data_IF_369061053720
#
_entry.id   IF_369061053720
#
_cell.length_a   1.000
_cell.length_b   1.000
_cell.length_c   1.000
_cell.angle_alpha   90.00
_cell.angle_beta   90.00
_cell.angle_gamma   90.00
#
_symmetry.space_group_name_H-M   'P 1'
#
loop_
_entity.id
_entity.type
_entity.pdbx_description
1 polymer ?
#
# COMPACT_ATOMS: atom_id res chain seq x y z
N UNK A 1 6.50 -0.29 -12.08
CA UNK A 1 5.67 -0.10 -11.28
C UNK A 1 4.28 0.24 -11.28
N UNK A 2 3.76 0.80 -12.95
CA UNK A 2 2.35 0.72 -12.92
C UNK A 2 1.68 -0.45 -13.09
N UNK A 3 2.60 -1.17 -14.02
CA UNK A 3 2.17 -2.57 -13.97
C UNK A 3 2.16 -3.67 -12.60
N UNK A 4 2.94 -3.35 -11.90
CA UNK A 4 3.31 -3.93 -10.39
C UNK A 4 1.89 -3.62 -9.55
N UNK A 5 1.32 -1.93 -9.95
CA UNK A 5 0.30 -1.62 -9.40
C UNK A 5 -1.26 -2.02 -9.23
N UNK A 6 -1.18 -3.01 -10.67
CA UNK A 6 -2.33 -3.09 -11.14
C UNK A 6 -2.43 -4.92 -11.05
N UNK A 7 -1.19 -5.60 -10.12
CA UNK A 7 -1.56 -7.03 -9.61
C UNK A 7 -2.14 -6.99 -8.17
N UNK A 8 -1.96 -5.12 -7.54
CA UNK A 8 -2.67 -5.41 -5.98
C UNK A 8 -4.06 -4.88 -6.33
N UNK A 9 -4.84 -5.19 -5.54
CA UNK A 9 -6.51 -5.05 -4.74
C UNK A 9 -6.70 -4.40 -4.18
N UNK A 10 -7.21 -3.34 -3.51
CA UNK A 10 -7.67 -2.82 -1.89
C UNK A 10 -8.95 -3.17 -2.02
N UNK A 11 -9.63 -3.26 -0.63
CA UNK A 11 -11.45 -3.67 -0.50
C UNK A 11 -11.29 -3.14 1.15
N UNK A 12 -12.33 -2.27 0.83
CA UNK A 12 -12.58 -1.41 2.61
C UNK A 12 -13.79 -2.82 2.85
N UNK A 13 -13.68 -3.47 3.67
CA UNK A 13 -14.14 -4.17 4.39
C UNK A 13 -15.11 -3.89 5.10
N UNK A 14 -15.30 -2.30 5.96
CA UNK A 14 -16.36 -2.07 6.55
C UNK A 14 -16.33 -1.08 7.53
N UNK A 15 -16.81 -0.02 7.75
CA UNK A 15 -17.47 0.79 8.89
C UNK A 15 -18.34 -0.03 9.71
N UNK A 16 -19.73 -0.52 9.14
CA UNK A 16 -20.66 -0.82 9.66
C UNK A 16 -20.38 -2.64 10.53
N UNK A 17 -21.21 -3.13 11.17
CA UNK A 17 -21.22 -3.69 11.96
C UNK A 17 -22.06 -4.77 10.94
N UNK A 18 -21.63 -6.05 10.37
CA UNK A 18 -22.36 -6.81 9.29
C UNK A 18 -21.57 -6.44 7.91
N UNK A 19 -20.29 -5.43 7.73
CA UNK A 19 -19.87 -5.25 6.43
C UNK A 19 -20.81 -4.91 5.39
N UNK A 20 -22.09 -3.87 5.43
CA UNK A 20 -23.12 -3.57 4.79
C UNK A 20 -22.27 -2.69 3.79
N UNK A 21 -21.15 -1.70 4.08
CA UNK A 21 -20.91 -1.08 3.37
C UNK A 21 -19.55 -1.65 2.66
N UNK A 22 -19.21 -2.60 2.35
CA UNK A 22 -17.94 -3.00 1.64
C UNK A 22 -18.14 -3.40 0.28
N UNK A 23 -16.77 -2.73 0.17
CA UNK A 23 -16.47 -2.22 -1.32
C UNK A 23 -14.94 -2.32 -1.96
N UNK A 24 -14.59 -3.03 -3.35
CA UNK A 24 -13.70 -2.92 -3.64
C UNK A 24 -13.33 -1.27 -4.39
N UNK A 25 -12.09 -1.06 -3.80
CA UNK A 25 -11.62 0.33 -4.08
C UNK A 25 -11.17 0.07 -5.44
N UNK A 26 -11.20 1.49 -5.93
CA UNK A 26 -10.78 1.93 -7.40
C UNK A 26 -9.02 2.48 -7.15
N UNK A 27 -8.37 1.51 -8.23
CA UNK A 27 -6.59 2.19 -7.81
C UNK A 27 -6.74 3.92 -8.88
N UNK A 28 -6.32 4.41 -8.41
CA UNK A 28 -5.74 5.52 -9.20
C UNK A 28 -4.75 5.15 -10.24
N UNK A 29 -4.72 5.61 -11.45
CA UNK A 29 -3.76 4.98 -12.38
C UNK A 29 -2.68 5.88 -12.13
N UNK A 30 -2.70 6.95 -11.69
CA UNK A 30 -1.17 8.34 -11.86
C UNK A 30 -0.89 8.14 -10.00
N UNK A 31 0.20 7.97 -9.96
CA UNK A 31 0.92 7.59 -8.73
C UNK A 31 0.80 8.58 -7.85
N UNK A 32 -0.10 9.33 -6.73
CA UNK A 32 -0.01 10.64 -5.89
C UNK A 32 1.49 11.39 -5.95
N UNK A 33 2.68 10.25 -5.42
CA UNK A 33 4.06 10.65 -5.64
C UNK A 33 4.79 10.06 -6.02
N UNK A 34 6.36 10.26 -6.48
CA UNK A 34 7.10 9.51 -7.10
C UNK A 34 8.80 10.34 -6.33
N UNK A 35 9.34 9.00 -6.12
CA UNK A 35 10.66 9.31 -5.12
C UNK A 35 11.67 8.75 -6.12
N UNK A 36 13.14 9.26 -6.21
CA UNK A 36 14.30 8.33 -6.44
C UNK A 36 14.64 9.12 -7.94
N UNK A 37 13.72 9.63 -8.51
CA UNK A 37 14.23 10.59 -9.38
C UNK A 37 15.00 11.78 -9.50
N UNK A 38 15.35 12.58 -8.00
CA UNK A 38 15.79 13.38 -8.23
C UNK A 38 17.21 13.20 -7.13
N UNK A 39 18.11 14.21 -6.85
CA UNK A 39 19.20 13.99 -5.97
C UNK A 39 19.07 14.48 -4.90
N UNK A 40 17.77 14.21 -4.61
CA UNK A 40 17.80 13.74 -3.44
C UNK A 40 17.69 12.45 -2.73
N UNK A 41 18.63 12.57 -1.66
CA UNK A 41 18.61 11.32 -0.53
C UNK A 41 17.93 11.18 0.38
N UNK A 42 16.79 10.40 -0.70
CA UNK A 42 16.06 9.63 0.47
C UNK A 42 16.59 8.75 1.50
N UNK A 43 16.23 8.57 2.25
CA UNK A 43 16.55 8.50 4.01
C UNK A 43 16.34 6.88 4.47
N UNK A 44 16.97 6.45 2.87
CA UNK A 44 16.60 4.68 3.16
C UNK A 44 17.50 3.72 1.50
N UNK A 45 17.53 2.84 1.50
CA UNK A 45 18.32 2.06 0.11
C UNK A 45 17.29 2.11 -0.94
N UNK A 46 16.19 2.76 -1.15
CA UNK A 46 15.19 3.02 -2.50
C UNK A 46 15.67 3.80 -3.75
N UNK A 47 16.29 3.65 -4.49
CA UNK A 47 16.22 3.78 -5.68
C UNK A 47 15.22 4.62 -6.65
N UNK A 48 14.68 4.14 -6.43
CA UNK A 48 13.24 4.47 -7.09
C UNK A 48 11.74 4.09 -6.94
N UNK A 49 10.66 4.48 -6.92
CA UNK A 49 9.52 4.27 -5.92
C UNK A 49 8.20 5.51 -6.04
N UNK A 50 7.31 5.13 -5.96
CA UNK A 50 5.94 5.92 -5.98
C UNK A 50 4.93 4.89 -5.35
N UNK A 51 4.06 6.10 -4.96
CA UNK A 51 3.06 5.63 -3.59
C UNK A 51 1.37 6.16 -4.65
N UNK A 52 0.77 4.90 -5.18
CA UNK A 52 -0.39 5.00 -5.32
C UNK A 52 -1.68 4.86 -4.33
N UNK A 53 -2.83 4.98 -5.34
CA UNK A 53 -4.19 4.99 -3.99
C UNK A 53 -4.95 4.40 -4.52
N UNK A 54 -5.72 3.52 -3.26
CA UNK A 54 -6.93 2.57 -4.19
C UNK A 54 -8.00 3.69 -2.90
N UNK A 55 -8.82 3.97 -3.86
CA UNK A 55 -9.86 4.68 -3.31
C UNK A 55 -11.45 4.78 -3.78
N UNK A 56 -12.27 5.33 -2.74
CA UNK A 56 -13.88 4.94 -2.27
C UNK A 56 -13.99 6.72 -3.09
N UNK A 57 -14.69 6.48 -4.25
CA UNK A 57 -14.65 7.92 -5.37
C UNK A 57 -13.54 8.56 -5.23
N UNK A 58 -13.41 9.57 -4.67
CA UNK A 58 -12.08 10.53 -4.54
C UNK A 58 -11.85 10.38 -3.03
N UNK A 59 -12.15 9.69 -2.25
CA UNK A 59 -11.32 9.32 -0.57
C UNK A 59 -10.37 8.18 -1.04
N UNK A 60 -8.91 8.94 -0.12
CA UNK A 60 -8.37 7.72 -0.41
C UNK A 60 -8.35 6.32 0.82
N UNK A 61 -8.41 5.33 0.46
CA UNK A 61 -8.59 4.16 1.84
C UNK A 61 -7.15 3.17 1.94
N UNK A 62 -6.63 3.26 1.51
CA UNK A 62 -5.09 2.33 1.34
C UNK A 62 -3.93 3.36 0.20
N UNK A 63 -3.37 3.44 0.65
CA UNK A 63 -1.50 3.93 -0.08
C UNK A 63 -1.15 2.80 -0.09
N UNK A 64 -0.78 2.60 -1.85
CA UNK A 64 0.29 1.36 -1.86
C UNK A 64 1.48 1.94 -2.48
N UNK A 65 2.49 1.55 -1.76
CA UNK A 65 4.37 2.21 -1.85
C UNK A 65 4.60 1.00 -2.47
N UNK A 66 5.72 1.23 -4.03
CA UNK A 66 6.28 0.72 -4.62
C UNK A 66 7.55 1.22 -4.69
N UNK A 67 8.55 0.47 -4.42
CA UNK A 67 10.15 0.93 -4.18
C UNK A 67 11.24 0.22 -4.80
N UNK A 68 12.22 0.37 -5.33
CA UNK A 68 13.23 -0.56 -5.91
C UNK A 68 13.90 -0.18 -5.17
N UNK A 69 14.77 -1.17 -4.19
CA UNK A 69 16.17 -1.10 -3.16
C UNK A 69 16.90 -1.73 -3.50
N UNK A 70 18.54 -1.21 -3.57
CA UNK A 70 19.01 -1.78 -3.81
C UNK A 70 19.83 -3.33 -2.60
N UNK A 71 19.79 -4.20 -3.43
CA UNK A 71 20.26 -5.64 -2.40
C UNK A 71 21.34 -6.21 -2.91
N UNK A 72 22.28 -6.34 -2.70
CA UNK A 72 23.54 -7.00 -3.15
C UNK A 72 24.10 -6.33 -4.16
N UNK A 73 24.12 -4.80 -4.43
CA UNK A 73 23.70 -3.97 -5.67
C UNK A 73 23.09 -4.24 -6.32
N UNK A 74 21.67 -4.91 -6.84
CA UNK A 74 21.10 -5.08 -7.57
C UNK A 74 19.66 -4.30 -7.42
N UNK A 75 19.08 -4.03 -7.93
CA UNK A 75 17.67 -3.12 -7.66
C UNK A 75 16.52 -4.59 -7.58
N UNK A 76 15.94 -4.49 -6.39
CA UNK A 76 14.43 -5.66 -5.68
C UNK A 76 13.84 -4.83 -5.69
N UNK A 77 12.44 -5.26 -6.32
CA UNK A 77 10.94 -4.83 -6.21
C UNK A 77 10.50 -5.06 -4.91
N UNK A 78 10.10 -3.85 -3.92
CA UNK A 78 9.42 -4.15 -2.44
C UNK A 78 8.01 -3.42 -3.12
N UNK A 79 6.75 -3.97 -2.12
CA UNK A 79 5.53 -2.98 -2.03
C UNK A 79 5.37 -3.61 -0.62
N UNK A 80 4.23 -1.88 0.04
CA UNK A 80 4.21 -2.29 1.08
C UNK A 80 2.48 -1.36 1.58
N UNK A 81 1.77 -1.71 2.14
CA UNK A 81 0.11 -1.25 2.06
C UNK A 81 0.33 -0.43 3.43
N UNK A 82 -0.31 1.04 3.48
CA UNK A 82 -0.67 2.21 4.55
C UNK A 82 -2.30 2.11 4.48
N UNK A 83 -2.89 2.35 6.01
CA UNK A 83 -3.86 2.28 5.85
C UNK A 83 -4.23 4.31 5.62
N UNK A 84 -5.33 4.76 5.16
CA UNK A 84 -5.61 6.16 5.17
C UNK A 84 -6.84 6.63 5.77
N UNK A 85 -7.42 5.90 6.18
CA UNK A 85 -8.81 5.50 6.52
C UNK A 85 -9.12 4.72 7.78
N UNK A 86 -9.91 5.02 8.72
CA UNK A 86 -10.46 4.14 10.16
C UNK A 86 -11.24 3.01 9.94
N UNK A 87 -11.40 2.83 8.50
CA UNK A 87 -12.23 2.01 8.04
C UNK A 87 -11.65 0.44 8.82
N UNK A 88 -12.27 -1.14 8.54
CA UNK A 88 -11.81 -2.28 8.23
C UNK A 88 -11.11 -2.56 6.65
N UNK A 89 -10.14 -2.84 6.42
CA UNK A 89 -9.31 -2.82 4.96
C UNK A 89 -8.62 -4.06 4.62
N UNK A 90 -8.53 -4.56 3.80
CA UNK A 90 -7.80 -5.31 3.29
C UNK A 90 -7.22 -5.32 2.00
N UNK A 91 -5.63 -5.56 2.00
CA UNK A 91 -5.00 -5.39 0.27
C UNK A 91 -4.65 -7.32 0.03
N UNK A 92 -4.96 -7.15 -1.32
CA UNK A 92 -4.72 -8.12 -1.94
C UNK A 92 -3.22 -8.30 -3.74
N UNK A 93 -2.51 -8.95 -3.03
CA UNK A 93 -1.09 -8.95 -4.20
C UNK A 93 -2.03 -10.47 -5.13
N UNK A 94 -1.78 -10.47 -6.23
CA UNK A 94 -2.38 -11.52 -7.60
C UNK A 94 -3.43 -12.68 -6.74
N UNK A 95 -4.22 -11.79 -6.35
CA UNK A 95 -5.69 -12.55 -5.30
C UNK A 95 -5.16 -12.64 -4.05
N UNK A 96 -4.26 -12.83 -3.43
CA UNK A 96 -3.66 -13.32 -2.03
C UNK A 96 -3.88 -11.95 -0.96
N UNK A 97 -4.39 -12.32 0.12
CA UNK A 97 -4.17 -11.43 0.84
C UNK A 97 -3.04 -11.12 1.59
N UNK A 98 -2.69 -10.13 1.32
CA UNK A 98 -1.45 -10.22 2.04
C UNK A 98 -1.26 -9.00 3.04
N UNK A 99 -2.29 -7.99 3.37
CA UNK A 99 -2.25 -6.78 3.94
C UNK A 99 -3.91 -6.85 4.65
N UNK A 100 -3.67 -6.65 6.06
CA UNK A 100 -5.38 -6.06 6.60
C UNK A 100 -5.01 -5.05 7.65
N UNK A 101 -6.06 -4.20 7.92
CA UNK A 101 -6.07 -3.19 8.96
C UNK A 101 -7.67 -3.37 9.76
N UNK A 102 -7.44 -3.44 11.27
CA UNK A 102 -9.08 -3.27 11.79
C UNK A 102 -9.36 -1.81 12.06
N UNK A 103 -10.57 -2.02 12.23
CA UNK A 103 -11.71 -0.84 12.41
C UNK A 103 -10.60 -0.06 13.51
N UNK A 104 -11.28 0.90 13.41
CA UNK A 104 -10.12 2.34 14.50
C UNK A 104 -9.16 2.02 15.01
N UNK A 105 -8.16 2.43 14.65
CA UNK A 105 -6.98 2.07 14.94
C UNK A 105 -6.98 2.86 15.99
N UNK A 106 -5.53 2.05 17.06
CA UNK A 106 -5.27 3.00 18.32
C UNK A 106 -3.93 3.98 17.75
N UNK A 107 -4.52 5.18 17.76
CA UNK A 107 -3.70 6.05 17.34
C UNK A 107 -2.94 6.96 18.71
N UNK A 108 -2.95 5.99 19.68
CA UNK A 108 -2.07 5.77 20.67
C UNK A 108 -0.22 5.07 20.61
N UNK A 109 -0.87 4.27 19.78
CA UNK A 109 0.67 3.53 19.06
C UNK A 109 0.95 4.02 18.07
N UNK A 110 2.23 5.05 17.79
CA UNK A 110 2.82 5.60 16.92
C UNK A 110 3.17 4.58 15.61
N UNK A 111 3.40 3.49 16.09
CA UNK A 111 3.71 2.71 15.13
C UNK A 111 3.20 1.47 14.75
N UNK A 112 1.51 2.23 15.45
CA UNK A 112 0.85 0.71 15.01
C UNK A 112 0.33 0.69 13.10
N UNK A 113 -0.71 0.45 12.93
CA UNK A 113 -1.36 0.02 11.53
C UNK A 113 -1.81 0.96 10.55
N UNK A 114 -0.80 2.42 10.84
CA UNK A 114 -0.39 3.29 10.00
C UNK A 114 1.17 3.01 9.34
N UNK A 115 1.68 2.52 10.11
CA UNK A 115 2.98 1.77 9.16
C UNK A 115 2.97 0.78 8.77
N UNK A 116 4.39 0.28 7.36
CA UNK A 116 3.62 -0.37 6.05
C UNK A 116 4.23 -1.53 6.39
N UNK A 117 3.61 -3.09 6.38
CA UNK A 117 4.33 -4.06 6.14
C UNK A 117 4.97 -3.81 4.65
N UNK A 118 7.20 -4.19 5.14
CA UNK A 118 7.24 -3.95 3.41
C UNK A 118 7.44 -5.84 3.00
N UNK A 119 6.99 -6.43 2.08
CA UNK A 119 7.34 -7.58 1.35
C UNK A 119 8.21 -7.48 0.31
N UNK A 120 8.72 -8.63 -0.19
CA UNK A 120 9.45 -8.45 -1.53
C UNK A 120 8.50 -8.61 -2.47
N UNK A 121 8.49 -8.75 -3.90
CA UNK A 121 7.54 -9.56 -4.67
C UNK A 121 7.65 -11.05 -4.86
N UNK A 122 9.02 -11.02 -4.88
CA UNK A 122 9.65 -12.91 -4.88
C UNK A 122 9.66 -13.82 -3.82
N UNK A 123 8.49 -13.37 -2.68
CA UNK A 123 8.32 -13.74 -1.75
C UNK A 123 6.81 -14.66 -1.73
N UNK A 124 6.19 -14.78 -2.89
CA UNK A 124 4.66 -15.57 -2.88
C UNK A 124 4.92 -16.30 -3.98
N UNK A 125 4.92 -17.76 -3.45
CA UNK A 125 5.11 -18.71 -4.12
C UNK A 125 4.06 -19.00 -5.40
#
# INVERSE_FOLDING_TARGET
MKQLARRCTGVLEGFNDGNSDRQVLRLLPKPIFRFGNSNVKTGGDAVDGAIFVFAQGNDPEILLIIEATLAEGQPVWRYAFARASSAKLSAAFDGETVWTANKFPDDSVASGPHFTVRQAIDSID
#
